data_IF_239857061946
#
_entry.id   IF_239857061946
#
_cell.length_a   1.000
_cell.length_b   1.000
_cell.length_c   1.000
_cell.angle_alpha   90.00
_cell.angle_beta   90.00
_cell.angle_gamma   90.00
#
_symmetry.space_group_name_H-M   'P 1'
#
loop_
_entity.id
_entity.type
_entity.pdbx_description
1 polymer ?
#
# COMPACT_ATOMS: atom_id res chain seq x y z
N UNK A 1 -1.51 16.44 -12.83
CA UNK A 1 -2.03 15.67 -11.54
C UNK A 1 -2.97 14.67 -12.22
N UNK A 2 -3.59 14.24 -13.19
CA UNK A 2 -4.06 13.20 -13.84
C UNK A 2 -3.44 12.16 -13.94
N UNK A 3 -1.22 12.25 -14.46
CA UNK A 3 -0.93 10.93 -14.71
C UNK A 3 -0.23 10.46 -13.18
N UNK A 4 -0.06 11.62 -12.59
CA UNK A 4 0.54 11.63 -11.28
C UNK A 4 -0.54 10.72 -10.43
N UNK A 5 -1.94 10.79 -10.07
CA UNK A 5 -2.82 9.98 -9.69
C UNK A 5 -2.74 8.24 -10.06
N UNK A 6 -3.10 8.64 -11.54
CA UNK A 6 -2.45 7.32 -12.15
C UNK A 6 -1.35 6.41 -11.49
N UNK A 7 -0.10 6.67 -11.78
CA UNK A 7 0.65 6.33 -11.19
C UNK A 7 0.67 5.67 -9.90
N UNK A 8 0.37 6.86 -8.83
CA UNK A 8 0.40 6.64 -7.61
C UNK A 8 -0.81 6.07 -7.27
N UNK A 9 -1.65 5.66 -7.48
CA UNK A 9 -3.02 5.10 -8.00
C UNK A 9 -2.57 3.30 -7.97
N UNK A 10 -1.77 2.84 -9.37
CA UNK A 10 -1.04 1.94 -9.36
C UNK A 10 0.00 1.55 -8.68
N UNK A 11 0.75 1.98 -8.24
CA UNK A 11 1.72 1.89 -7.08
C UNK A 11 1.30 1.30 -5.55
N UNK A 12 -0.04 2.47 -5.39
CA UNK A 12 -0.68 2.49 -4.29
C UNK A 12 -1.42 0.28 -3.93
N UNK A 13 -2.21 0.44 -5.21
CA UNK A 13 -2.78 -0.88 -5.68
C UNK A 13 -1.88 -1.81 -5.29
N UNK A 14 -0.43 -2.11 -5.62
CA UNK A 14 0.66 -2.89 -6.23
C UNK A 14 1.10 -2.78 -4.48
N UNK A 15 0.90 -2.39 -4.14
CA UNK A 15 1.73 -2.47 -2.14
C UNK A 15 0.68 -2.62 -1.72
N UNK A 16 -0.27 -2.81 -1.73
CA UNK A 16 -1.81 -3.17 -1.19
C UNK A 16 -1.99 -4.75 -1.63
N UNK A 17 -1.56 -5.35 -2.55
CA UNK A 17 -1.86 -6.34 -3.19
C UNK A 17 -0.27 -7.18 -2.68
N UNK A 18 0.63 -6.68 -2.70
CA UNK A 18 1.93 -6.87 -1.71
C UNK A 18 1.81 -6.99 -0.85
N UNK A 19 1.28 -6.56 0.31
CA UNK A 19 0.95 -7.03 1.66
C UNK A 19 0.01 -7.79 2.03
N UNK A 20 -0.71 -7.92 1.27
CA UNK A 20 -2.39 -8.72 0.84
C UNK A 20 -1.61 -10.74 1.01
N UNK A 21 -0.83 -10.51 -0.39
CA UNK A 21 0.01 -11.65 -0.28
C UNK A 21 0.87 -11.82 0.51
N UNK A 22 1.52 -11.03 1.07
CA UNK A 22 2.51 -11.51 2.46
C UNK A 22 1.70 -12.36 3.29
N UNK A 23 0.51 -11.39 4.30
CA UNK A 23 -0.27 -11.80 4.98
C UNK A 23 -0.49 -13.14 5.13
N UNK A 24 -1.31 -13.49 3.95
CA UNK A 24 -1.92 -14.27 3.75
C UNK A 24 -0.91 -15.84 3.63
N UNK A 25 0.71 -15.60 2.79
CA UNK A 25 1.52 -16.35 2.94
C UNK A 25 2.08 -16.54 4.54
N UNK A 26 1.94 -15.82 5.23
CA UNK A 26 2.25 -15.51 6.62
C UNK A 26 0.96 -16.89 7.66
N UNK A 27 0.15 -16.69 6.91
CA UNK A 27 -0.82 -17.22 7.48
C UNK A 27 -1.17 -18.93 7.43
N UNK A 28 -0.80 -18.49 6.21
CA UNK A 28 -0.94 -20.24 5.48
C UNK A 28 0.30 -20.50 6.32
N UNK A 29 1.38 -20.64 6.57
CA UNK A 29 2.63 -21.37 6.73
C UNK A 29 3.02 -21.28 7.98
N UNK A 30 1.98 -20.72 9.02
CA UNK A 30 2.05 -20.12 10.60
C UNK A 30 3.30 -19.81 10.78
N UNK A 31 3.87 -18.58 10.05
CA UNK A 31 5.45 -18.32 10.32
C UNK A 31 5.10 -16.93 11.89
N UNK A 32 6.19 -17.61 12.35
CA UNK A 32 6.36 -16.71 13.72
C UNK A 32 8.09 -16.30 13.73
N UNK A 33 8.78 -16.56 13.00
CA UNK A 33 9.25 -15.59 13.04
C UNK A 33 9.41 -13.95 12.77
N UNK A 34 10.06 -13.53 14.12
CA UNK A 34 10.20 -12.04 13.91
C UNK A 34 10.36 -11.46 12.77
N UNK A 35 11.79 -11.46 12.17
CA UNK A 35 11.44 -10.91 10.50
C UNK A 35 10.70 -10.72 9.54
N UNK A 36 9.93 -11.46 9.15
CA UNK A 36 9.11 -12.09 8.30
C UNK A 36 7.50 -11.09 8.78
N UNK A 37 7.58 -10.86 10.09
CA UNK A 37 6.11 -10.08 10.76
C UNK A 37 6.67 -9.22 10.26
N UNK A 38 7.91 -8.24 10.76
CA UNK A 38 8.33 -6.81 11.03
C UNK A 38 7.89 -6.60 8.90
N UNK A 39 8.37 -7.26 8.50
CA UNK A 39 8.01 -7.01 6.86
C UNK A 39 6.92 -6.71 6.37
N UNK A 40 6.09 -7.95 6.95
CA UNK A 40 4.43 -7.60 6.66
C UNK A 40 4.30 -6.04 7.13
N UNK A 41 4.41 -5.92 8.49
CA UNK A 41 4.22 -4.80 9.07
C UNK A 41 4.67 -3.36 8.66
N UNK A 42 6.03 -3.51 7.99
CA UNK A 42 6.63 -2.01 7.43
C UNK A 42 5.84 -2.01 6.01
N UNK A 43 5.38 -3.30 5.05
CA UNK A 43 5.36 -3.18 3.98
C UNK A 43 3.34 -2.62 4.60
N UNK A 44 2.50 -2.73 5.26
CA UNK A 44 1.50 -2.21 5.52
C UNK A 44 1.57 -1.08 5.89
N UNK A 45 2.28 -0.07 6.43
CA UNK A 45 2.39 1.09 6.97
C UNK A 45 2.91 2.18 5.97
N UNK A 46 3.93 0.91 4.96
CA UNK A 46 4.14 1.78 3.44
C UNK A 46 3.03 2.19 2.53
N UNK A 47 1.66 0.88 2.46
CA UNK A 47 1.30 1.17 2.19
C UNK A 47 -0.29 1.58 2.52
N UNK A 48 -0.02 2.02 3.65
CA UNK A 48 -1.22 3.32 4.11
C UNK A 48 -0.62 4.54 3.92
N UNK A 49 0.59 4.85 4.06
CA UNK A 49 1.01 6.24 3.70
C UNK A 49 1.06 6.72 2.48
N UNK A 50 0.76 5.02 1.36
CA UNK A 50 0.72 5.28 -0.31
C UNK A 50 -0.31 6.19 -0.51
N UNK A 51 -1.57 5.17 0.38
CA UNK A 51 -3.35 5.82 -0.20
C UNK A 51 -3.36 6.77 0.81
N UNK A 52 -2.80 7.44 1.45
CA UNK A 52 -3.16 8.70 2.59
C UNK A 52 -2.85 9.82 1.15
N UNK A 53 -1.35 9.48 0.65
CA UNK A 53 -0.62 10.89 -0.58
C UNK A 53 -2.05 10.51 -1.34
N UNK A 54 -2.22 9.54 -2.07
CA UNK A 54 -2.62 8.80 -3.30
C UNK A 54 -4.54 9.97 -3.28
N UNK A 55 -5.10 9.75 -1.73
CA UNK A 55 -6.44 10.22 -1.53
C UNK A 55 -6.09 11.87 -1.38
N UNK A 56 -4.76 12.22 -0.99
CA UNK A 56 -4.43 14.06 -0.65
C UNK A 56 -4.41 14.20 -2.31
N UNK A 57 -3.70 13.32 -3.29
CA UNK A 57 -3.20 13.96 -4.58
C UNK A 57 -4.92 13.89 -5.07
N UNK A 58 -5.58 13.51 -4.85
CA UNK A 58 -7.06 12.82 -5.66
C UNK A 58 -8.05 14.37 -5.39
N UNK A 59 -8.17 14.48 -4.39
CA UNK A 59 -8.69 16.02 -3.32
C UNK A 59 -8.03 16.99 -4.00
N UNK A 60 -6.78 17.17 -4.35
CA UNK A 60 -6.29 18.74 -4.61
C UNK A 60 -6.96 18.68 -6.41
N UNK A 61 -6.66 17.28 -6.80
CA UNK A 61 -7.22 17.20 -8.25
C UNK A 61 -8.64 17.60 -8.54
N UNK A 62 -9.83 17.53 -7.68
CA UNK A 62 -10.70 17.70 -7.65
C UNK A 62 -11.49 18.87 -7.08
N UNK A 63 -10.60 19.53 -6.22
CA UNK A 63 -10.38 20.85 -6.00
C UNK A 63 -10.16 21.79 -6.56
N UNK A 64 -9.24 21.88 -7.51
CA UNK A 64 -8.96 22.65 -8.39
C UNK A 64 -9.65 22.28 -9.85
N UNK A 65 -10.35 21.45 -10.08
CA UNK A 65 -11.01 21.32 -11.32
C UNK A 65 -12.47 22.04 -11.28
#
# INVERSE_FOLDING_TARGET
>A
MKNLIVITGVITCLSLLSTLICGLWIKANQVTEVSSLNFHMNSGILSVVLVCAFVVCVCIYLLKK
#
